data_IF_441931455814
#
_entry.id   IF_441931455814
#
_cell.length_a   1.000
_cell.length_b   1.000
_cell.length_c   1.000
_cell.angle_alpha   90.00
_cell.angle_beta   90.00
_cell.angle_gamma   90.00
#
_symmetry.space_group_name_H-M   'P 1'
#
loop_
_entity.id
_entity.type
_entity.pdbx_description
1 polymer ?
#
# COMPACT_ATOMS: atom_id res chain seq x y z
N UNK A 1 -26.81 28.35 -11.21
CA UNK A 1 -26.91 27.52 -12.71
C UNK A 1 -25.76 27.31 -13.32
N UNK A 2 -24.39 27.00 -13.09
CA UNK A 2 -23.30 26.52 -13.42
C UNK A 2 -23.51 25.83 -15.20
N UNK A 3 -22.97 26.84 -16.00
CA UNK A 3 -23.13 26.76 -17.46
C UNK A 3 -22.29 25.18 -17.60
N UNK A 4 -22.85 23.95 -17.53
CA UNK A 4 -21.70 23.16 -17.78
C UNK A 4 -21.47 22.81 -19.37
N UNK A 5 -20.01 23.59 -19.82
CA UNK A 5 -19.71 23.67 -20.99
C UNK A 5 -20.20 21.64 -21.35
N UNK A 6 -20.39 21.82 -22.53
CA UNK A 6 -20.59 20.50 -23.40
C UNK A 6 -19.14 20.02 -23.97
N UNK A 7 -19.20 18.35 -24.11
CA UNK A 7 -18.03 17.21 -24.05
C UNK A 7 -17.62 17.62 -25.12
N UNK A 8 -18.36 18.23 -26.11
CA UNK A 8 -17.63 18.38 -27.63
C UNK A 8 -16.86 19.56 -27.75
N UNK A 9 -17.11 21.17 -26.16
CA UNK A 9 -16.65 22.11 -26.53
C UNK A 9 -15.38 22.22 -25.78
N UNK A 10 -15.29 20.98 -24.33
CA UNK A 10 -13.98 20.55 -24.00
C UNK A 10 -12.86 19.91 -24.88
N UNK A 11 -13.13 19.41 -25.73
CA UNK A 11 -12.27 18.69 -26.18
C UNK A 11 -11.40 19.47 -27.31
N UNK A 12 -12.83 20.06 -28.24
CA UNK A 12 -12.37 21.50 -28.82
C UNK A 12 -11.60 22.37 -28.81
N UNK A 13 -11.63 22.60 -27.21
CA UNK A 13 -10.55 23.48 -26.49
C UNK A 13 -9.03 22.71 -26.41
N UNK A 14 -9.29 21.27 -25.88
CA UNK A 14 -7.88 20.73 -25.54
C UNK A 14 -7.42 20.59 -26.98
N UNK A 15 -7.89 20.46 -28.08
CA UNK A 15 -7.33 20.02 -29.16
C UNK A 15 -6.60 22.01 -29.80
N UNK A 16 -7.09 22.82 -29.47
CA UNK A 16 -6.64 24.23 -29.29
C UNK A 16 -5.71 24.06 -28.66
N UNK A 17 -5.09 24.44 -27.34
CA UNK A 17 -4.20 23.94 -26.79
C UNK A 17 -3.22 22.98 -27.03
N UNK A 18 -3.54 21.83 -27.19
CA UNK A 18 -2.52 20.97 -27.83
C UNK A 18 -1.90 21.57 -29.12
N UNK A 19 -2.83 22.24 -29.95
CA UNK A 19 -2.08 23.23 -31.45
C UNK A 19 -0.73 24.17 -30.75
N UNK A 20 -1.84 25.01 -29.07
CA UNK A 20 -0.56 25.88 -29.17
C UNK A 20 0.50 25.67 -28.68
N UNK A 21 1.13 24.16 -27.95
CA UNK A 21 2.02 23.28 -27.32
C UNK A 21 3.01 23.00 -28.77
N UNK A 22 2.28 22.68 -29.48
CA UNK A 22 2.72 22.41 -30.92
C UNK A 22 3.42 23.67 -31.47
N UNK A 23 3.24 24.78 -31.64
CA UNK A 23 3.69 25.94 -32.10
C UNK A 23 4.42 26.11 -31.53
N UNK A 24 4.56 26.68 -29.78
CA UNK A 24 5.63 26.45 -29.41
C UNK A 24 6.99 25.47 -29.34
N UNK A 25 6.82 24.35 -29.35
CA UNK A 25 8.01 23.59 -29.70
C UNK A 25 8.34 23.66 -30.67
N UNK A 26 7.96 24.13 -31.91
CA UNK A 26 8.69 24.09 -32.97
C UNK A 26 9.16 25.61 -33.55
N UNK A 27 8.75 26.99 -32.45
CA UNK A 27 9.62 28.21 -32.62
C UNK A 27 10.35 28.36 -31.68
N UNK A 28 12.01 28.35 -32.22
CA UNK A 28 13.38 28.94 -31.57
C UNK A 28 12.69 30.34 -30.86
N UNK A 29 12.12 30.99 -31.23
CA UNK A 29 11.98 32.62 -30.70
C UNK A 29 11.14 32.96 -30.06
N UNK A 30 11.27 32.78 -28.32
CA UNK A 30 10.24 33.22 -27.53
C UNK A 30 9.55 34.09 -27.09
N UNK A 31 9.54 34.87 -28.30
CA UNK A 31 8.97 36.58 -28.14
C UNK A 31 7.78 36.92 -29.03
N UNK A 32 6.98 36.26 -29.37
CA UNK A 32 5.76 36.25 -30.79
C UNK A 32 4.66 34.90 -29.55
N UNK A 33 4.79 34.51 -28.82
CA UNK A 33 4.09 32.97 -28.65
C UNK A 33 3.56 33.28 -27.24
N UNK A 34 2.25 32.57 -27.25
CA UNK A 34 1.63 32.68 -25.72
C UNK A 34 2.79 31.76 -25.23
N UNK A 35 2.78 32.49 -23.82
CA UNK A 35 3.86 31.86 -22.89
C UNK A 35 3.37 30.63 -22.55
N UNK A 36 4.96 29.89 -22.47
CA UNK A 36 4.85 28.53 -22.08
C UNK A 36 3.33 28.27 -20.89
N UNK A 37 3.94 29.05 -19.94
CA UNK A 37 3.21 29.32 -18.53
C UNK A 37 1.90 28.90 -18.73
N UNK A 38 1.49 30.11 -19.63
CA UNK A 38 0.22 30.04 -19.65
C UNK A 38 -0.33 28.98 -20.15
N UNK A 39 0.27 28.56 -21.50
CA UNK A 39 -0.29 26.85 -21.68
C UNK A 39 -0.38 26.07 -20.95
N UNK A 40 0.33 26.20 -19.57
CA UNK A 40 0.91 25.13 -18.97
C UNK A 40 -0.93 25.44 -17.95
N UNK A 41 -1.26 26.52 -17.95
CA UNK A 41 -2.28 26.70 -16.80
C UNK A 41 -3.83 26.18 -17.36
N UNK A 42 -3.71 26.77 -18.88
CA UNK A 42 -4.99 26.38 -19.88
C UNK A 42 -5.20 24.62 -20.11
N UNK A 43 -3.78 23.85 -20.00
CA UNK A 43 -3.76 22.75 -19.52
C UNK A 43 -4.41 22.16 -18.07
N UNK A 44 -4.22 23.09 -17.03
CA UNK A 44 -4.79 22.43 -15.86
C UNK A 44 -5.80 22.61 -15.87
N UNK A 45 -6.49 24.13 -16.09
CA UNK A 45 -8.01 24.45 -15.94
C UNK A 45 -9.12 23.27 -17.10
N UNK A 46 -8.32 23.07 -18.20
CA UNK A 46 -8.74 22.09 -18.91
C UNK A 46 -9.09 21.02 -18.25
N UNK A 47 -7.86 20.31 -17.38
CA UNK A 47 -7.85 19.11 -16.33
C UNK A 47 -9.04 19.15 -15.88
N UNK A 48 -9.16 19.96 -14.81
CA UNK A 48 -10.35 20.00 -13.81
C UNK A 48 -11.85 19.90 -14.68
N UNK A 49 -12.16 21.16 -15.49
CA UNK A 49 -13.24 21.10 -16.63
C UNK A 49 -13.75 19.22 -16.98
N UNK A 50 -12.51 18.78 -17.21
CA UNK A 50 -12.57 17.14 -17.67
C UNK A 50 -12.81 16.14 -16.08
N UNK A 51 -12.19 16.52 -15.43
CA UNK A 51 -12.60 16.10 -13.87
C UNK A 51 -14.30 16.18 -13.12
N UNK A 52 -14.83 17.89 -13.97
CA UNK A 52 -15.88 18.01 -13.54
C UNK A 52 -16.98 16.77 -14.43
N UNK A 53 -16.46 17.02 -15.41
CA UNK A 53 -16.96 16.31 -17.10
C UNK A 53 -17.42 14.97 -16.52
N UNK A 54 -16.70 14.21 -15.37
CA UNK A 54 -16.08 12.73 -15.37
C UNK A 54 -15.31 12.29 -16.22
N UNK A 55 -14.70 12.69 -16.96
CA UNK A 55 -13.62 12.14 -18.24
C UNK A 55 -12.76 12.02 -17.69
N UNK A 56 -11.92 11.68 -16.91
CA UNK A 56 -10.83 11.09 -16.21
C UNK A 56 -9.77 10.63 -17.60
N UNK A 57 -9.81 10.15 -18.45
CA UNK A 57 -9.27 10.12 -19.78
C UNK A 57 -8.36 11.39 -20.79
N UNK A 58 -9.32 12.18 -20.48
CA UNK A 58 -9.56 13.77 -21.35
C UNK A 58 -8.61 14.41 -20.19
N UNK A 59 -8.64 14.10 -19.03
CA UNK A 59 -7.83 14.97 -17.86
C UNK A 59 -6.25 14.39 -17.65
N UNK A 60 -6.58 13.06 -17.67
CA UNK A 60 -4.95 12.38 -17.73
C UNK A 60 -4.25 13.34 -19.10
N UNK A 61 -4.94 13.15 -20.32
CA UNK A 61 -3.78 13.71 -21.46
C UNK A 61 -3.75 15.30 -21.48
N UNK A 62 -4.55 15.64 -21.00
CA UNK A 62 -3.75 17.46 -20.72
C UNK A 62 -2.97 17.46 -19.05
N UNK A 63 -3.09 16.60 -17.99
CA UNK A 63 -1.88 16.78 -17.43
C UNK A 63 -0.67 16.03 -18.00
N UNK A 64 -0.56 15.18 -18.89
CA UNK A 64 0.10 15.16 -19.93
C UNK A 64 0.90 16.61 -20.36
N UNK A 65 -0.01 17.52 -21.21
CA UNK A 65 0.07 18.20 -22.07
C UNK A 65 0.90 19.83 -20.89
N UNK A 66 0.03 19.69 -19.59
CA UNK A 66 0.81 20.44 -18.51
C UNK A 66 2.37 19.80 -18.48
N UNK A 67 2.32 18.30 -18.19
CA UNK A 67 3.98 17.84 -17.86
C UNK A 67 5.03 18.54 -19.26
N UNK A 68 4.72 18.07 -20.23
CA UNK A 68 5.37 18.88 -21.27
C UNK A 68 5.49 20.75 -21.30
N UNK A 69 5.03 21.13 -20.84
CA UNK A 69 5.09 22.98 -20.34
C UNK A 69 6.00 23.04 -19.41
N UNK A 70 5.90 22.08 -17.77
CA UNK A 70 7.00 22.44 -16.98
C UNK A 70 8.42 22.02 -17.18
N UNK A 71 8.13 20.67 -18.14
CA UNK A 71 9.54 20.30 -18.75
C UNK A 71 10.54 21.32 -19.85
N UNK A 72 9.45 22.08 -20.71
CA UNK A 72 9.79 23.42 -21.31
C UNK A 72 10.17 24.90 -20.63
N UNK A 73 9.66 24.84 -19.54
CA UNK A 73 9.87 26.42 -18.49
C UNK A 73 11.17 25.73 -17.60
N UNK A 74 11.82 24.32 -17.60
CA UNK A 74 12.52 23.57 -16.43
C UNK A 74 12.25 23.40 -14.85
N UNK A 75 11.02 23.50 -14.99
CA UNK A 75 10.10 23.40 -13.50
C UNK A 75 10.06 22.00 -13.36
N UNK A 76 10.93 21.05 -13.09
CA UNK A 76 11.04 19.36 -12.30
C UNK A 76 10.30 18.65 -11.76
N UNK A 77 9.93 20.13 -10.43
CA UNK A 77 8.54 19.55 -9.34
C UNK A 77 7.26 19.82 -10.39
N UNK A 78 7.26 20.91 -11.13
CA UNK A 78 5.92 20.90 -11.85
C UNK A 78 5.64 19.86 -12.69
N UNK A 79 6.77 19.38 -13.48
CA UNK A 79 6.91 18.11 -14.54
C UNK A 79 6.63 16.60 -14.06
N UNK A 80 6.82 16.67 -12.39
CA UNK A 80 6.89 15.53 -11.44
C UNK A 80 5.14 15.70 -11.52
N UNK A 81 4.58 16.35 -10.75
CA UNK A 81 3.54 16.56 -10.10
C UNK A 81 2.02 16.76 -11.91
N UNK A 82 2.22 17.00 -12.33
CA UNK A 82 1.66 16.87 -13.74
C UNK A 82 1.74 15.22 -14.38
N UNK A 83 2.69 14.98 -14.04
CA UNK A 83 2.81 13.42 -14.54
C UNK A 83 1.95 12.68 -13.61
N UNK A 84 2.53 12.33 -12.06
CA UNK A 84 1.73 12.02 -11.11
C UNK A 84 0.01 12.02 -11.57
N UNK A 85 -0.47 13.64 -11.62
CA UNK A 85 -1.65 13.74 -11.44
C UNK A 85 -2.74 13.06 -13.02
N UNK A 86 -1.62 12.55 -14.06
CA UNK A 86 -1.87 12.00 -15.09
C UNK A 86 -1.91 10.54 -15.17
N UNK A 87 -0.71 9.63 -14.14
CA UNK A 87 -1.06 8.71 -13.74
C UNK A 87 -2.05 8.40 -13.60
N UNK A 88 -3.15 8.67 -11.74
CA UNK A 88 -3.84 8.70 -11.33
C UNK A 88 -5.48 8.94 -12.29
N UNK A 89 -5.17 9.94 -12.89
CA UNK A 89 -6.28 10.29 -13.76
C UNK A 89 -6.51 8.73 -14.56
N UNK A 90 -5.69 8.73 -15.36
CA UNK A 90 -5.61 7.21 -16.37
C UNK A 90 -5.85 5.88 -15.38
N UNK A 91 -5.16 5.86 -13.87
CA UNK A 91 -5.94 4.74 -13.37
C UNK A 91 -7.59 4.81 -12.98
N UNK A 92 -8.05 6.19 -12.80
CA UNK A 92 -9.51 6.20 -12.44
C UNK A 92 -10.18 6.05 -13.77
N UNK A 93 -9.54 6.33 -14.84
CA UNK A 93 -10.08 5.71 -16.02
C UNK A 93 -10.41 4.23 -16.74
N UNK A 94 -9.10 4.01 -16.22
CA UNK A 94 -9.32 2.48 -16.34
C UNK A 94 -10.58 1.66 -15.38
N UNK A 95 -10.47 2.07 -14.43
CA UNK A 95 -11.19 1.71 -12.73
C UNK A 95 -12.35 1.73 -13.11
N UNK A 96 -12.91 3.00 -14.01
CA UNK A 96 -14.14 3.22 -14.79
C UNK A 96 -14.72 2.33 -15.74
N UNK A 97 -13.54 1.33 -16.67
CA UNK A 97 -14.12 0.84 -17.51
C UNK A 97 -13.82 -0.63 -17.52
N UNK A 98 -13.05 -0.83 -16.09
CA UNK A 98 -13.82 -2.17 -15.23
C UNK A 98 -15.12 -2.19 -14.69
N UNK A 99 -15.60 -1.17 -14.06
CA UNK A 99 -16.86 -0.93 -13.41
C UNK A 99 -17.51 -0.87 -14.12
N UNK A 100 -17.44 -0.78 -15.87
CA UNK A 100 -18.72 -0.71 -17.06
C UNK A 100 -18.44 -2.12 -17.63
N UNK A 101 -17.71 -2.78 -17.09
CA UNK A 101 -17.60 -4.18 -17.84
C UNK A 101 -17.63 -3.87 -19.92
N UNK A 102 -16.89 -2.95 -19.54
CA UNK A 102 -16.49 -2.74 -21.49
C UNK A 102 -15.98 -4.28 -21.89
N UNK A 103 -16.31 -5.07 -22.91
CA UNK A 103 -15.73 -5.83 -23.54
C UNK A 103 -14.71 -4.96 -24.38
N UNK A 104 -12.97 -5.54 -24.31
CA UNK A 104 -11.99 -5.21 -24.47
C UNK A 104 -11.65 -3.80 -24.32
N UNK A 105 -11.06 -3.84 -22.96
CA UNK A 105 -10.13 -3.06 -22.19
C UNK A 105 -9.17 -2.54 -22.80
N UNK A 106 -8.99 -1.54 -23.72
CA UNK A 106 -7.64 -1.29 -24.11
C UNK A 106 -7.12 -0.84 -22.73
N UNK A 107 -6.00 -1.75 -22.44
CA UNK A 107 -4.75 -1.65 -21.59
C UNK A 107 -3.70 -0.54 -21.58
N UNK A 108 -3.82 0.43 -22.83
CA UNK A 108 -3.77 1.49 -23.07
C UNK A 108 -3.93 2.54 -21.81
N UNK A 109 -4.64 2.76 -20.66
CA UNK A 109 -5.16 3.75 -19.44
C UNK A 109 -4.00 2.83 -19.09
N UNK A 110 -4.20 1.96 -18.46
CA UNK A 110 -3.01 1.16 -17.48
C UNK A 110 -1.82 1.40 -17.69
N UNK A 111 -1.49 1.07 -19.69
CA UNK A 111 0.33 1.52 -19.97
C UNK A 111 0.16 3.01 -19.66
N UNK A 112 -0.83 4.06 -19.92
CA UNK A 112 -0.42 5.33 -19.81
C UNK A 112 -0.20 5.74 -18.41
N UNK A 113 -0.74 4.82 -17.54
CA UNK A 113 -0.33 5.26 -15.90
C UNK A 113 1.27 4.80 -15.77
N UNK A 114 1.32 3.51 -16.13
CA UNK A 114 2.75 2.96 -15.76
C UNK A 114 3.82 4.00 -16.90
N UNK A 115 3.51 4.57 -17.91
CA UNK A 115 4.54 5.13 -18.34
C UNK A 115 4.85 6.61 -17.49
N UNK A 116 3.90 7.44 -17.04
CA UNK A 116 3.71 8.22 -16.62
C UNK A 116 4.59 8.38 -15.03
N UNK A 117 4.11 7.59 -14.29
CA UNK A 117 4.97 6.91 -13.30
C UNK A 117 6.63 6.67 -13.78
N UNK A 118 6.51 5.90 -14.50
CA UNK A 118 8.22 5.51 -14.77
C UNK A 118 8.42 6.72 -14.78
N UNK A 119 8.02 7.91 -16.15
CA UNK A 119 8.70 8.98 -16.02
C UNK A 119 8.96 10.21 -15.44
N UNK A 120 7.59 9.90 -14.22
CA UNK A 120 8.10 10.48 -12.87
C UNK A 120 9.36 9.84 -11.99
N UNK A 121 9.42 8.51 -11.76
CA UNK A 121 10.78 8.26 -11.44
C UNK A 121 11.61 8.64 -11.82
N UNK A 122 12.02 8.70 -13.15
CA UNK A 122 13.19 9.64 -14.02
C UNK A 122 13.66 10.79 -13.65
N UNK A 123 12.94 11.75 -12.49
CA UNK A 123 13.32 12.75 -12.73
C UNK A 123 13.30 13.35 -11.02
N UNK A 124 13.19 12.06 -10.18
CA UNK A 124 13.23 12.12 -9.15
C UNK A 124 14.87 11.67 -8.31
N UNK A 125 14.89 12.58 -7.08
CA UNK A 125 16.48 12.04 -6.75
C UNK A 125 16.18 10.65 -6.04
N UNK A 126 17.30 9.93 -5.96
CA UNK A 126 17.84 8.43 -5.57
C UNK A 126 17.11 8.65 -4.01
N UNK A 127 16.18 8.10 -3.23
CA UNK A 127 15.48 8.11 -2.23
C UNK A 127 14.78 8.97 -1.85
N UNK A 128 13.86 9.47 -2.68
CA UNK A 128 12.56 10.48 -3.04
C UNK A 128 11.86 9.49 -2.24
N UNK A 129 10.92 10.33 -1.19
CA UNK A 129 9.50 10.11 -0.69
C UNK A 129 8.71 9.64 -1.82
N UNK A 130 8.42 10.53 -2.90
CA UNK A 130 7.65 10.70 -4.02
C UNK A 130 8.26 9.36 -4.72
N UNK A 131 9.07 9.49 -4.45
CA UNK A 131 9.81 8.06 -5.41
C UNK A 131 9.12 6.24 -4.91
N UNK A 132 9.48 5.99 -3.64
CA UNK A 132 9.11 5.37 -3.14
C UNK A 132 7.20 5.16 -3.11
N UNK A 133 6.42 6.13 -3.17
CA UNK A 133 5.40 6.11 -2.89
C UNK A 133 4.38 5.95 -4.86
N UNK A 134 5.45 6.30 -5.84
CA UNK A 134 5.68 5.75 -7.37
C UNK A 134 5.50 4.22 -7.33
N UNK A 135 6.46 3.73 -6.88
CA UNK A 135 6.88 2.27 -7.03
C UNK A 135 5.90 1.42 -6.31
N UNK A 136 5.53 1.88 -5.17
CA UNK A 136 4.06 1.26 -4.36
C UNK A 136 2.73 1.16 -5.64
N UNK A 137 2.81 2.31 -5.93
CA UNK A 137 1.68 2.68 -6.98
C UNK A 137 1.74 1.79 -8.25
N UNK A 138 3.02 1.98 -8.29
CA UNK A 138 3.41 0.88 -10.08
C UNK A 138 3.28 -0.59 -9.93
N UNK A 139 3.55 -1.23 -8.25
CA UNK A 139 3.31 -2.40 -7.76
C UNK A 139 1.63 -2.83 -8.29
N UNK A 140 1.11 -2.06 -7.94
CA UNK A 140 -0.56 -1.88 -7.69
C UNK A 140 -0.99 -2.47 -9.21
N UNK A 141 -0.12 -1.60 -10.19
CA UNK A 141 -0.58 -1.99 -11.67
C UNK A 141 0.02 -3.24 -12.33
N UNK A 142 1.37 -3.28 -11.97
CA UNK A 142 2.09 -4.63 -12.27
C UNK A 142 2.66 -4.94 -11.31
N UNK A 143 2.15 -6.54 -10.80
CA UNK A 143 3.11 -7.04 -9.30
C UNK A 143 4.40 -7.30 -9.70
N UNK A 144 4.51 -7.42 -11.35
CA UNK A 144 6.09 -8.17 -11.57
C UNK A 144 7.38 -7.21 -11.49
N UNK A 145 6.97 -5.82 -11.27
CA UNK A 145 7.62 -4.79 -11.50
C UNK A 145 8.35 -5.51 -9.87
N UNK A 146 10.03 -5.57 -10.12
CA UNK A 146 11.22 -5.72 -9.34
C UNK A 146 11.54 -4.44 -8.69
N UNK A 147 11.23 -3.50 -9.34
CA UNK A 147 11.67 -2.15 -8.33
C UNK A 147 11.12 -2.11 -6.97
N UNK A 148 12.54 -1.84 -6.36
CA UNK A 148 12.39 -1.50 -4.92
C UNK A 148 12.99 -0.17 -4.51
N UNK A 149 12.14 0.56 -3.31
CA UNK A 149 12.37 1.71 -3.25
C UNK A 149 13.63 2.12 -2.30
N UNK A 150 14.92 2.63 -2.28
CA UNK A 150 15.84 2.92 -1.05
C UNK A 150 15.79 3.91 0.00
N UNK A 151 14.53 4.49 -0.12
CA UNK A 151 13.51 5.40 0.59
C UNK A 151 13.35 4.45 1.62
N UNK A 152 14.46 4.79 3.05
CA UNK A 152 13.97 4.41 4.27
C UNK A 152 13.48 5.35 4.87
N UNK A 153 12.25 4.87 4.99
CA UNK A 153 11.24 5.88 6.25
C UNK A 153 10.44 4.54 7.26
N UNK A 154 10.61 4.81 8.20
CA UNK A 154 10.09 3.68 8.93
C UNK A 154 8.63 3.18 8.65
N UNK A 155 7.67 4.27 8.47
CA UNK A 155 5.95 3.81 7.93
C UNK A 155 6.15 2.97 6.77
N UNK A 156 6.79 3.72 5.58
CA UNK A 156 7.28 3.08 4.62
C UNK A 156 7.36 1.46 4.34
N UNK A 157 8.90 1.26 5.33
CA UNK A 157 9.07 0.22 5.53
C UNK A 157 8.38 -0.80 5.87
N UNK A 158 8.06 -0.26 6.99
CA UNK A 158 6.57 -1.23 7.54
C UNK A 158 5.07 -1.63 6.79
N UNK A 159 4.93 -0.94 6.13
CA UNK A 159 4.15 -0.72 5.56
C UNK A 159 4.29 -1.84 3.90
N UNK A 160 5.42 -1.65 3.29
CA UNK A 160 5.79 -2.55 2.06
C UNK A 160 6.38 -4.14 2.91
N UNK A 161 6.79 -4.34 4.03
CA UNK A 161 6.97 -5.49 5.12
C UNK A 161 5.68 -6.06 5.03
N UNK A 162 4.52 -5.30 5.74
CA UNK A 162 3.10 -5.73 5.90
C UNK A 162 2.45 -6.25 4.38
N UNK A 163 2.44 -5.48 3.51
CA UNK A 163 2.17 -6.08 1.89
C UNK A 163 3.20 -7.29 1.96
N UNK A 164 4.42 -7.54 1.84
CA UNK A 164 4.74 -8.47 1.78
C UNK A 164 4.53 -10.03 2.43
N UNK A 165 4.16 -9.31 3.37
CA UNK A 165 3.69 -10.92 4.54
C UNK A 165 2.60 -11.00 4.40
N UNK A 166 1.15 -10.26 3.82
CA UNK A 166 0.22 -10.31 3.29
C UNK A 166 0.33 -10.94 1.74
N UNK A 167 1.12 -10.86 0.81
CA UNK A 167 1.63 -11.57 -0.14
C UNK A 167 2.17 -13.09 -0.08
N UNK A 168 2.81 -13.53 0.94
CA UNK A 168 3.35 -14.62 2.17
C UNK A 168 2.21 -15.40 2.50
N UNK A 169 1.23 -14.62 2.66
CA UNK A 169 0.22 -15.39 3.73
C UNK A 169 -0.66 -16.13 2.35
N UNK A 170 -0.80 -15.42 1.47
CA UNK A 170 -1.93 -15.76 0.10
C UNK A 170 -0.86 -16.63 -0.11
N UNK A 171 0.57 -16.76 -0.93
CA UNK A 171 1.19 -17.75 -0.83
C UNK A 171 1.54 -18.97 -0.01
N UNK A 172 0.81 -19.28 0.85
CA UNK A 172 1.09 -20.16 1.93
C UNK A 172 2.56 -20.38 2.17
N UNK A 173 3.35 -19.37 2.03
CA UNK A 173 4.71 -19.18 2.79
C UNK A 173 4.60 -18.58 4.21
N UNK A 174 4.15 -19.53 4.91
CA UNK A 174 4.02 -19.03 6.18
C UNK A 174 5.46 -19.03 7.11
N UNK A 175 6.99 -19.28 6.79
CA UNK A 175 8.00 -18.62 7.07
C UNK A 175 7.99 -17.72 6.49
N UNK A 176 8.17 -17.34 5.68
CA UNK A 176 8.74 -15.83 4.60
C UNK A 176 7.73 -14.51 5.13
N UNK A 177 6.69 -15.40 5.63
CA UNK A 177 5.35 -14.03 6.23
C UNK A 177 5.69 -13.86 7.78
N UNK A 178 6.38 -14.99 8.64
CA UNK A 178 6.78 -14.92 10.30
C UNK A 178 7.86 -13.85 10.11
N UNK A 179 9.01 -13.95 9.23
CA UNK A 179 10.49 -13.41 9.11
C UNK A 179 10.09 -11.60 9.01
N UNK A 180 9.36 -11.45 8.03
CA UNK A 180 8.59 -10.02 8.11
C UNK A 180 7.90 -9.76 8.42
N UNK A 181 7.48 -9.94 9.37
CA UNK A 181 6.27 -9.46 10.79
C UNK A 181 7.50 -9.69 12.02
N UNK A 182 8.34 -10.29 11.90
CA UNK A 182 9.76 -10.51 12.71
C UNK A 182 10.69 -8.94 12.54
N UNK A 183 10.75 -8.52 11.41
CA UNK A 183 11.73 -7.50 11.15
C UNK A 183 10.77 -5.80 11.44
N UNK A 184 9.51 -6.18 11.16
CA UNK A 184 8.67 -5.11 11.40
C UNK A 184 9.11 -4.72 13.15
N UNK A 185 8.92 -6.32 13.98
CA UNK A 185 8.92 -5.99 15.48
C UNK A 185 10.08 -5.29 15.83
N UNK A 186 11.21 -5.97 15.45
CA UNK A 186 12.49 -5.43 15.50
C UNK A 186 12.85 -4.24 15.04
N UNK A 187 12.49 -3.78 14.07
CA UNK A 187 12.54 -2.36 13.55
C UNK A 187 12.21 -1.22 14.39
N UNK A 188 10.97 -1.50 15.03
CA UNK A 188 9.90 -0.66 15.96
C UNK A 188 10.56 -0.87 17.27
N UNK A 189 11.28 -1.65 17.46
CA UNK A 189 11.81 -1.79 19.24
C UNK A 189 13.42 -1.38 19.14
N UNK A 190 13.82 -1.41 17.96
CA UNK A 190 15.19 -1.00 17.60
C UNK A 190 14.99 0.58 17.81
N UNK A 191 13.92 0.72 17.46
CA UNK A 191 13.71 2.82 17.23
C UNK A 191 13.39 3.49 18.44
N UNK A 192 12.61 1.96 19.29
CA UNK A 192 11.72 2.58 20.71
C UNK A 192 10.54 3.50 20.27
N UNK A 193 9.78 2.87 19.28
CA UNK A 193 8.68 3.86 18.71
C UNK A 193 7.50 3.41 18.94
N UNK A 194 7.49 2.57 19.71
CA UNK A 194 6.28 1.60 19.31
C UNK A 194 4.86 2.28 19.89
N UNK A 195 4.84 3.21 20.76
CA UNK A 195 3.51 4.00 20.81
C UNK A 195 3.22 5.17 20.05
N UNK A 196 4.06 5.14 18.97
CA UNK A 196 3.53 5.34 17.33
C UNK A 196 2.88 4.22 16.55
N UNK A 197 3.45 2.86 16.73
CA UNK A 197 2.60 2.29 16.07
C UNK A 197 2.02 0.88 16.53
N UNK A 198 1.27 1.41 17.45
CA UNK A 198 0.85 0.44 18.55
C UNK A 198 -0.41 -0.58 17.81
N UNK A 199 -0.94 0.21 16.89
CA UNK A 199 -2.19 -0.93 16.25
C UNK A 199 -1.47 -1.99 15.51
N UNK A 200 -0.11 -1.67 14.77
CA UNK A 200 0.90 -2.01 13.68
C UNK A 200 0.98 -3.29 14.89
N UNK A 201 1.83 -3.01 15.63
CA UNK A 201 2.54 -3.87 16.59
C UNK A 201 1.42 -4.80 17.40
N UNK A 202 0.12 -4.94 17.63
CA UNK A 202 -1.23 -5.15 18.16
C UNK A 202 -1.23 -6.55 17.29
N UNK A 203 -1.25 -6.02 15.66
CA UNK A 203 -1.70 -6.73 14.72
C UNK A 203 -0.50 -8.15 14.31
N UNK A 204 0.73 -7.61 14.39
CA UNK A 204 1.83 -8.44 14.31
C UNK A 204 2.06 -9.31 15.52
N UNK A 205 1.80 -8.77 16.82
CA UNK A 205 1.71 -9.50 17.89
C UNK A 205 0.84 -10.98 17.22
N UNK A 206 -0.75 -10.94 17.24
CA UNK A 206 -1.42 -11.54 17.06
C UNK A 206 -0.76 -12.86 15.99
N UNK A 207 -0.72 -11.88 14.83
CA UNK A 207 -0.04 -12.73 13.50
C UNK A 207 1.10 -13.71 13.88
N UNK A 208 2.13 -13.47 14.34
CA UNK A 208 3.82 -13.86 14.65
C UNK A 208 2.83 -15.26 15.59
N UNK A 209 1.77 -14.98 16.75
CA UNK A 209 1.72 -15.81 17.26
C UNK A 209 0.56 -17.59 16.42
N UNK A 210 -0.20 -16.76 16.26
CA UNK A 210 -1.05 -17.66 14.85
C UNK A 210 0.32 -18.63 14.02
N UNK A 211 1.02 -17.91 13.54
CA UNK A 211 1.95 -18.87 12.59
C UNK A 211 2.91 -19.55 13.45
N UNK A 212 3.20 -19.12 14.58
CA UNK A 212 4.07 -19.85 15.09
C UNK A 212 3.16 -21.46 15.84
N UNK A 213 1.80 -21.54 16.08
CA UNK A 213 1.09 -22.20 16.22
C UNK A 213 1.09 -23.29 14.71
N UNK A 214 0.69 -22.80 14.13
CA UNK A 214 0.92 -23.21 12.80
C UNK A 214 1.91 -23.97 12.50
N UNK A 215 2.89 -23.28 12.74
CA UNK A 215 4.38 -24.06 11.91
C UNK A 215 4.71 -24.92 12.98
N UNK A 216 4.24 -25.69 13.78
CA UNK A 216 4.00 -26.13 15.09
C UNK A 216 5.30 -26.07 15.75
N UNK A 217 6.04 -24.88 16.04
CA UNK A 217 6.86 -24.80 17.49
C UNK A 217 7.90 -25.52 17.10
N UNK A 218 8.86 -25.96 16.25
CA UNK A 218 10.29 -26.10 16.18
C UNK A 218 11.36 -25.72 17.01
N UNK A 219 12.01 -26.06 17.54
CA UNK A 219 13.23 -25.42 19.04
C UNK A 219 14.55 -24.62 18.24
N UNK A 220 14.45 -25.20 16.67
CA UNK A 220 16.01 -25.54 16.38
C UNK A 220 16.73 -24.21 15.70
N UNK A 221 15.63 -23.12 15.56
CA UNK A 221 16.16 -21.81 14.52
C UNK A 221 15.88 -20.52 14.30
N UNK A 222 15.78 -19.84 14.98
CA UNK A 222 15.42 -18.55 15.17
C UNK A 222 13.94 -17.61 15.74
N UNK A 223 13.25 -18.36 16.44
CA UNK A 223 11.93 -17.92 17.16
C UNK A 223 12.29 -17.65 18.60
N UNK A 224 11.51 -16.47 18.96
CA UNK A 224 11.79 -15.93 20.06
C UNK A 224 11.25 -16.39 21.76
N UNK A 225 11.71 -17.44 22.15
CA UNK A 225 11.30 -18.95 23.03
C UNK A 225 10.34 -18.15 24.24
N UNK A 226 10.75 -16.58 24.35
CA UNK A 226 10.38 -15.80 25.38
C UNK A 226 8.77 -15.54 24.59
N UNK A 227 8.61 -15.40 23.84
CA UNK A 227 7.48 -15.00 22.81
C UNK A 227 6.31 -15.52 23.38
N UNK A 228 6.61 -17.12 23.26
CA UNK A 228 5.81 -18.41 23.17
C UNK A 228 5.93 -18.70 25.26
N UNK A 229 6.35 -18.26 25.62
CA UNK A 229 6.18 -18.60 26.87
C UNK A 229 5.23 -17.69 27.18
N UNK A 230 5.41 -16.35 27.21
CA UNK A 230 4.29 -15.44 27.16
C UNK A 230 2.82 -15.93 27.65
N UNK A 231 2.42 -16.81 26.47
CA UNK A 231 1.19 -17.22 25.88
C UNK A 231 1.23 -18.63 26.43
N UNK A 232 1.93 -19.45 27.04
CA UNK A 232 1.83 -20.70 27.48
C UNK A 232 1.76 -20.63 29.05
N UNK A 233 1.68 -19.77 29.60
CA UNK A 233 1.44 -19.64 31.66
C UNK A 233 0.26 -18.90 31.56
N UNK A 234 -1.02 -19.57 31.62
CA UNK A 234 -2.51 -18.91 32.44
C UNK A 234 -2.33 -18.34 33.19
N UNK A 235 -2.92 -16.78 33.04
CA UNK A 235 -3.01 -16.17 34.62
C UNK A 235 -1.60 -15.65 35.06
N UNK A 236 -0.88 -15.24 34.71
CA UNK A 236 0.50 -14.71 35.15
C UNK A 236 1.26 -13.21 33.80
N UNK A 237 0.41 -13.58 32.44
CA UNK A 237 0.88 -12.37 31.43
C UNK A 237 0.92 -10.60 32.18
N UNK A 238 -0.08 -10.59 33.25
CA UNK A 238 -0.89 -9.59 33.41
C UNK A 238 0.44 -8.70 34.91
N UNK A 239 1.40 -9.11 35.43
CA UNK A 239 2.23 -9.43 36.45
C UNK A 239 3.69 -9.23 36.49
N UNK A 240 4.42 -9.86 35.20
CA UNK A 240 5.82 -10.04 35.58
C UNK A 240 6.56 -9.74 34.19
N UNK A 241 6.05 -9.28 32.98
CA UNK A 241 6.48 -8.79 31.71
C UNK A 241 7.59 -7.23 31.73
N UNK A 242 7.85 -7.33 33.23
CA UNK A 242 8.83 -6.63 32.85
C UNK A 242 10.54 -6.90 31.90
N UNK A 243 10.33 -6.85 30.70
CA UNK A 243 11.58 -7.01 29.85
C UNK A 243 12.77 -6.52 30.48
N UNK A 244 14.44 -7.18 30.63
CA UNK A 244 15.17 -6.58 31.39
C UNK A 244 15.32 -5.30 30.77
N UNK A 245 14.86 -4.94 29.02
CA UNK A 245 15.62 -4.55 28.16
C UNK A 245 14.20 -2.91 28.04
N UNK A 246 13.53 -3.09 29.07
CA UNK A 246 12.41 -1.36 28.85
C UNK A 246 11.58 -1.40 28.04
N UNK A 247 11.45 -2.46 27.07
CA UNK A 247 10.30 -2.74 26.09
C UNK A 247 9.02 -2.63 26.78
N UNK A 248 7.70 -1.79 26.97
CA UNK A 248 6.47 -1.74 27.31
C UNK A 248 5.90 -3.45 27.14
N UNK A 249 5.53 -4.27 27.32
CA UNK A 249 4.34 -5.39 27.02
C UNK A 249 3.43 -4.30 25.43
N UNK A 250 3.24 -5.23 24.29
CA UNK A 250 2.14 -4.61 23.72
C UNK A 250 0.86 -4.49 24.00
N UNK A 251 -0.38 -3.36 24.84
CA UNK A 251 -1.27 -3.34 25.00
C UNK A 251 -2.31 -4.34 24.25
N UNK A 252 -2.61 -5.46 24.58
CA UNK A 252 -3.34 -6.27 24.07
C UNK A 252 -4.79 -6.33 24.85
N UNK A 253 -6.03 -6.22 24.25
CA UNK A 253 -7.01 -6.24 25.21
C UNK A 253 -7.06 -7.31 26.07
N UNK A 254 -7.40 -7.57 27.31
CA UNK A 254 -7.13 -8.60 28.29
C UNK A 254 -8.21 -10.13 27.70
N UNK A 255 -9.25 -9.57 27.29
CA UNK A 255 -9.94 -10.72 26.66
C UNK A 255 -9.02 -11.90 25.53
N UNK A 256 -8.88 -11.19 25.06
CA UNK A 256 -8.12 -11.46 23.46
C UNK A 256 -6.66 -12.14 23.95
N UNK A 257 -5.94 -11.88 24.92
CA UNK A 257 -4.44 -12.27 25.74
C UNK A 257 -5.43 -13.67 26.33
N UNK A 258 -6.12 -13.37 26.78
CA UNK A 258 -6.73 -15.20 27.65
C UNK A 258 -7.04 -15.97 26.27
N UNK A 259 -7.60 -15.62 25.55
CA UNK A 259 -8.01 -16.47 24.17
C UNK A 259 -6.74 -16.90 23.16
N UNK A 260 -5.54 -16.05 23.28
CA UNK A 260 -4.51 -16.25 23.00
C UNK A 260 -3.90 -17.34 23.74
N UNK A 261 -3.79 -17.65 25.05
CA UNK A 261 -3.36 -18.46 26.11
C UNK A 261 -4.15 -19.59 25.87
N UNK A 262 -5.26 -19.88 25.96
CA UNK A 262 -6.39 -20.75 25.82
C UNK A 262 -5.88 -21.44 23.92
N UNK A 263 -5.41 -20.82 23.36
CA UNK A 263 -5.11 -21.04 22.30
C UNK A 263 -3.95 -21.79 21.77
N UNK A 264 -2.71 -21.20 22.36
CA UNK A 264 -1.48 -21.90 22.91
C UNK A 264 -1.50 -23.29 23.77
N UNK A 265 -2.21 -23.04 24.96
CA UNK A 265 -2.25 -24.32 25.18
C UNK A 265 -2.88 -25.26 24.34
N UNK A 266 -4.00 -25.47 24.23
CA UNK A 266 -4.84 -26.22 23.32
C UNK A 266 -3.78 -26.40 22.31
N UNK A 267 -2.96 -26.01 21.13
CA UNK A 267 -1.96 -26.20 20.56
C UNK A 267 -0.99 -27.51 21.05
N UNK A 268 -0.84 -27.05 21.73
CA UNK A 268 0.37 -28.42 23.06
C UNK A 268 -0.48 -29.17 23.56
N UNK A 269 -1.25 -29.12 24.20
CA UNK A 269 -2.12 -30.32 24.33
C UNK A 269 -2.69 -30.93 23.65
N UNK A 270 -2.79 -30.94 21.93
CA UNK A 270 -3.14 -31.20 20.80
C UNK A 270 -4.82 -31.59 21.44
N UNK A 271 -5.37 -30.90 21.86
CA UNK A 271 -6.74 -30.26 22.15
C UNK A 271 -7.72 -30.05 20.67
N UNK A 272 -7.80 -30.89 19.85
CA UNK A 272 -8.80 -30.48 19.09
C UNK A 272 -10.41 -29.69 19.58
N UNK A 273 -10.72 -30.16 20.81
CA UNK A 273 -12.17 -30.17 20.60
C UNK A 273 -11.80 -28.02 21.21
N UNK A 274 -11.01 -28.30 22.35
CA UNK A 274 -10.91 -27.28 22.60
C UNK A 274 -10.47 -26.04 21.95
N UNK A 275 -9.41 -26.44 20.54
CA UNK A 275 -8.87 -25.48 20.07
C UNK A 275 -10.25 -25.05 18.79
N UNK A 276 -11.04 -25.95 18.61
CA UNK A 276 -11.90 -25.45 17.82
C UNK A 276 -12.94 -24.44 18.32
N UNK A 277 -13.30 -24.51 20.00
CA UNK A 277 -14.05 -23.99 20.31
C UNK A 277 -13.43 -22.05 20.87
N UNK A 278 -12.35 -22.12 21.13
CA UNK A 278 -11.50 -20.93 20.98
C UNK A 278 -11.42 -20.17 19.43
N UNK A 279 -11.12 -21.51 18.55
CA UNK A 279 -11.10 -20.53 17.35
C UNK A 279 -12.66 -20.02 16.71
N UNK A 280 -13.60 -20.44 17.20
CA UNK A 280 -15.20 -19.62 17.18
C UNK A 280 -15.43 -18.86 17.83
N UNK A 281 -14.68 -18.80 19.67
CA UNK A 281 -14.89 -17.34 20.07
C UNK A 281 -14.00 -16.12 19.25
N UNK A 282 -12.70 -16.81 18.95
CA UNK A 282 -11.81 -15.68 18.25
C UNK A 282 -12.81 -15.41 17.18
N UNK A 283 -13.33 -15.95 16.22
CA UNK A 283 -13.97 -15.46 15.07
C UNK A 283 -14.93 -14.30 14.95
N UNK A 284 -15.43 -14.12 16.26
CA UNK A 284 -16.66 -13.74 16.38
C UNK A 284 -16.28 -12.02 17.11
N UNK A 285 -14.68 -11.72 17.16
CA UNK A 285 -14.28 -11.18 17.44
C UNK A 285 -13.81 -10.02 16.53
N UNK A 286 -14.39 -8.69 16.15
CA UNK A 286 -14.00 -7.29 15.32
C UNK A 286 -12.67 -7.36 14.88
N UNK A 287 -11.99 -7.46 15.92
CA UNK A 287 -10.67 -7.15 16.22
C UNK A 287 -9.58 -7.78 15.02
N UNK A 288 -10.03 -8.93 14.99
CA UNK A 288 -9.23 -9.46 14.50
C UNK A 288 -9.22 -9.18 12.26
N UNK A 289 -8.40 -9.28 12.08
CA UNK A 289 -8.18 -9.17 10.25
C UNK A 289 -8.74 -10.43 9.54
N UNK A 290 -9.10 -10.38 8.16
CA UNK A 290 -9.47 -11.32 7.48
C UNK A 290 -8.77 -12.39 7.41
N UNK A 291 -6.98 -11.57 7.20
CA UNK A 291 -5.36 -12.91 7.28
C UNK A 291 -5.44 -13.73 8.49
N UNK A 292 -5.54 -12.99 9.64
CA UNK A 292 -5.89 -13.86 11.38
C UNK A 292 -6.67 -14.91 11.28
N UNK A 293 -8.07 -14.17 11.07
CA UNK A 293 -9.05 -15.02 10.72
C UNK A 293 -8.60 -16.61 10.13
N UNK A 294 -8.07 -16.38 8.58
CA UNK A 294 -7.67 -17.41 7.65
C UNK A 294 -6.38 -18.38 8.75
N UNK A 295 -5.39 -17.78 8.81
CA UNK A 295 -4.70 -17.83 9.57
C UNK A 295 -4.97 -19.38 10.73
N UNK A 296 -5.87 -18.54 11.47
CA UNK A 296 -6.73 -19.66 12.49
C UNK A 296 -7.44 -20.71 11.76
N UNK A 297 -8.01 -20.45 10.71
CA UNK A 297 -8.56 -21.60 10.66
C UNK A 297 -7.66 -22.39 9.54
N UNK A 298 -6.96 -22.36 9.42
CA UNK A 298 -5.21 -23.28 8.73
C UNK A 298 -4.54 -23.90 9.92
N UNK A 299 -4.73 -23.16 11.10
CA UNK A 299 -3.82 -23.48 12.24
C UNK A 299 -5.05 -24.97 12.80
N UNK A 300 -6.32 -24.98 13.37
CA UNK A 300 -6.72 -25.88 13.48
C UNK A 300 -6.78 -26.84 12.46
N UNK A 301 -7.23 -26.53 11.38
CA UNK A 301 -6.72 -27.22 9.85
C UNK A 301 -5.91 -28.54 10.01
N UNK A 302 -4.57 -27.87 10.60
CA UNK A 302 -3.33 -28.71 10.43
C UNK A 302 -3.56 -29.42 11.83
N UNK A 303 -3.92 -29.37 13.18
CA UNK A 303 -3.90 -29.98 14.23
C UNK A 303 -5.61 -31.10 14.18
N UNK A 304 -6.84 -30.99 13.10
CA UNK A 304 -7.46 -31.95 13.14
C UNK A 304 -6.93 -33.24 11.99
N UNK A 305 -5.73 -32.81 11.44
CA UNK A 305 -5.17 -34.28 10.87
C UNK A 305 -4.39 -34.82 11.17
#
# INVERSE_FOLDING_TARGET
>A
LLNKMASSDLIYQYKTTCNKLKKIQRVLIKRFGPSVSEVSDEFGALANSFNEAFQPEYAAKCYIGQSKCEKLIGNDTGEVEALLRAARSFRTAHAKQERLRVCNITHAYHEGAFRCYTQALSRLPDKSVIGAAIIRELKEISPSVELTSDFSSPCHRIADLERSAEESLAGRDYVGAFEKLSEIYDDVTERKCEALYQDVMRRIEVSRLLLLCLLQLPPSVRYDHKFIERYSTVGDAGRESSRPDGGQPVPLPEELVFLLQSLVVSCQAKDVESLTAVRDEMCERQDLTSSQQALLKEVVAKYSK
#
